data_IF_354848643902
#
_entry.id   IF_354848643902
#
_cell.length_a   1.000
_cell.length_b   1.000
_cell.length_c   1.000
_cell.angle_alpha   90.00
_cell.angle_beta   90.00
_cell.angle_gamma   90.00
#
_symmetry.space_group_name_H-M   'P 1'
#
loop_
_entity.id
_entity.type
_entity.pdbx_description
1 polymer ?
#
# COMPACT_ATOMS: atom_id res chain seq x y z
N UNK A 1 17.54 1.63 2.59
CA UNK A 1 16.04 0.96 1.89
C UNK A 1 15.90 -0.10 2.53
N UNK A 2 14.52 -0.45 3.35
CA UNK A 2 13.48 -1.31 3.92
C UNK A 2 12.93 -1.88 3.75
N UNK A 3 12.66 -2.89 2.97
CA UNK A 3 11.75 -3.89 2.73
C UNK A 3 10.41 -4.25 4.03
N UNK A 4 10.77 -3.62 4.89
CA UNK A 4 9.54 -3.68 6.33
C UNK A 4 8.94 -2.90 6.00
N UNK A 5 9.35 -1.47 5.02
CA UNK A 5 7.96 0.07 5.01
C UNK A 5 7.25 -0.76 3.96
N UNK A 6 7.23 -1.89 2.74
CA UNK A 6 6.89 -1.86 1.39
C UNK A 6 5.81 -3.32 2.36
N UNK A 7 6.46 -4.13 2.47
CA UNK A 7 5.27 -6.12 2.04
C UNK A 7 4.13 -5.60 3.02
N UNK A 8 4.38 -5.63 4.26
CA UNK A 8 3.10 -5.71 5.31
C UNK A 8 1.64 -4.95 4.63
N UNK A 9 2.27 -3.58 4.42
CA UNK A 9 1.14 -3.11 3.48
C UNK A 9 0.94 -3.50 2.06
N UNK A 10 1.61 -3.58 1.32
CA UNK A 10 1.36 -4.59 -0.49
C UNK A 10 0.47 -5.65 -0.37
N UNK A 11 1.24 -6.58 0.70
CA UNK A 11 0.41 -7.81 1.09
C UNK A 11 -1.04 -7.46 1.89
N UNK A 12 -1.54 -6.49 2.49
CA UNK A 12 -2.76 -6.46 3.31
C UNK A 12 -3.41 -5.55 1.82
N UNK A 13 -2.88 -4.71 1.46
CA UNK A 13 -3.72 -4.14 0.52
C UNK A 13 -4.43 -5.19 -0.57
N UNK A 14 -3.58 -5.91 -1.32
CA UNK A 14 -3.85 -6.85 -2.02
C UNK A 14 -4.57 -8.50 -1.41
N UNK A 15 -4.22 -8.42 -0.69
CA UNK A 15 -4.80 -9.96 0.23
C UNK A 15 -6.75 -9.03 0.58
N UNK A 16 -6.55 -7.95 1.52
CA UNK A 16 -7.62 -7.53 1.49
C UNK A 16 -8.46 -7.22 0.15
N UNK A 17 -8.53 -7.10 -1.02
CA UNK A 17 -9.15 -6.69 -2.24
C UNK A 17 -8.51 -7.87 -2.90
N UNK A 18 -8.74 -9.00 -2.68
CA UNK A 18 -8.53 -10.37 -3.23
C UNK A 18 -7.30 -10.05 -4.59
N UNK A 19 -7.02 -9.53 -4.78
CA UNK A 19 -5.97 -9.12 -5.90
C UNK A 19 -5.48 -10.68 -6.52
N UNK A 20 -5.56 -10.78 -7.61
CA UNK A 20 -5.39 -12.15 -8.39
C UNK A 20 -3.47 -11.76 -8.85
N UNK A 21 -3.20 -10.84 -8.82
CA UNK A 21 -1.45 -10.28 -8.97
C UNK A 21 -1.55 -8.94 -8.23
N UNK A 22 0.38 -9.11 -8.20
CA UNK A 22 0.70 -7.85 -8.07
C UNK A 22 1.07 -7.21 -8.85
N UNK A 23 0.64 -5.96 -9.41
CA UNK A 23 0.90 -5.33 -10.88
C UNK A 23 1.57 -4.26 -10.58
N UNK A 24 1.92 -3.70 -11.89
CA UNK A 24 2.86 -1.82 -11.65
C UNK A 24 2.04 -0.90 -11.43
N UNK A 25 1.03 -0.62 -11.33
CA UNK A 25 0.40 0.01 -10.62
C UNK A 25 -0.11 0.04 -8.92
N UNK A 26 0.04 -1.04 -8.73
CA UNK A 26 0.00 -1.03 -6.97
C UNK A 26 1.46 -1.24 -6.30
N UNK A 27 2.34 -1.37 -7.06
CA UNK A 27 3.80 -1.43 -6.68
C UNK A 27 4.03 0.50 -6.97
N UNK A 28 3.74 1.51 -7.66
CA UNK A 28 3.30 2.38 -7.79
C UNK A 28 3.21 3.59 -6.48
N UNK A 29 1.75 2.82 -6.62
CA UNK A 29 0.52 3.46 -5.19
C UNK A 29 1.56 3.51 -3.99
N UNK A 30 2.16 2.07 -3.76
CA UNK A 30 2.75 2.05 -2.60
C UNK A 30 4.21 2.83 -2.14
N UNK A 31 4.83 3.34 -3.09
CA UNK A 31 6.16 4.36 -3.75
C UNK A 31 5.51 5.81 -3.28
N UNK A 32 4.38 5.93 -4.24
CA UNK A 32 3.81 7.46 -3.68
C UNK A 32 3.02 7.77 -2.15
N UNK A 33 2.48 6.42 -1.39
CA UNK A 33 2.12 6.48 -0.64
C UNK A 33 3.50 6.65 0.34
N UNK A 34 4.42 5.73 0.59
CA UNK A 34 5.38 6.21 1.08
C UNK A 34 6.40 7.70 1.11
N UNK A 35 6.34 8.25 -0.11
CA UNK A 35 6.40 9.49 -0.05
C UNK A 35 5.98 10.26 0.52
N UNK A 36 4.25 10.52 -0.01
CA UNK A 36 3.83 11.07 1.08
C UNK A 36 3.48 11.05 2.46
N UNK A 37 4.34 10.11 2.94
CA UNK A 37 3.80 9.57 4.29
C UNK A 37 5.75 9.79 5.09
N UNK A 38 6.33 10.70 3.92
CA UNK A 38 7.99 10.74 4.66
C UNK A 38 8.19 12.12 5.12
N UNK A 39 8.58 12.30 6.05
CA UNK A 39 8.87 14.05 6.94
C UNK A 39 9.31 14.89 6.15
N UNK A 40 9.46 15.77 6.06
CA UNK A 40 9.92 16.61 5.34
C UNK A 40 11.52 17.24 6.09
N UNK A 41 12.57 16.91 5.17
CA UNK A 41 13.63 16.41 5.16
C UNK A 41 14.86 15.26 5.18
N UNK A 42 13.67 14.00 5.46
CA UNK A 42 13.88 12.96 5.40
C UNK A 42 13.35 12.03 4.12
N UNK A 43 14.92 10.80 4.03
CA UNK A 43 14.48 10.19 2.67
C UNK A 43 13.11 8.69 2.44
N UNK A 44 13.04 8.38 4.02
CA UNK A 44 11.83 7.66 4.32
C UNK A 44 11.39 7.62 5.49
N UNK A 45 9.74 7.32 5.74
CA UNK A 45 9.51 7.20 7.16
C UNK A 45 9.37 6.45 7.89
N UNK A 46 9.50 6.34 9.51
CA UNK A 46 9.78 5.25 10.51
C UNK A 46 9.04 4.16 10.07
N UNK A 47 9.75 2.82 9.28
CA UNK A 47 9.27 1.49 9.27
C UNK A 47 8.54 1.23 10.11
N UNK A 48 8.27 1.18 11.70
CA UNK A 48 7.83 0.78 12.46
C UNK A 48 6.52 1.40 12.63
N UNK A 49 6.22 2.43 12.36
CA UNK A 49 4.79 3.01 12.41
C UNK A 49 3.86 2.74 11.73
N UNK A 50 2.52 2.20 12.41
CA UNK A 50 1.46 1.48 12.05
C UNK A 50 0.76 2.07 10.74
N UNK A 51 0.60 3.65 11.07
CA UNK A 51 0.15 4.02 10.21
C UNK A 51 0.68 4.40 8.59
N UNK A 52 1.97 4.34 8.49
CA UNK A 52 2.71 3.93 7.30
C UNK A 52 2.25 3.06 6.51
N UNK A 53 2.15 2.11 7.44
CA UNK A 53 1.55 0.72 7.04
C UNK A 53 0.19 0.44 6.50
N UNK A 54 -1.04 1.19 7.24
CA UNK A 54 -1.92 1.40 6.65
C UNK A 54 -2.25 2.31 5.52
N UNK A 55 -1.39 3.08 5.35
CA UNK A 55 -1.83 4.07 4.34
C UNK A 55 -1.12 3.83 3.14
N UNK A 56 0.16 2.35 2.96
CA UNK A 56 0.29 2.04 1.89
C UNK A 56 -0.62 0.64 1.37
N UNK A 57 -1.25 0.41 2.71
CA UNK A 57 -2.03 -0.76 2.30
C UNK A 57 -3.48 -0.50 1.51
N UNK A 58 -4.04 0.64 1.78
CA UNK A 58 -5.40 1.06 1.40
C UNK A 58 -4.77 2.13 0.17
N UNK A 59 -3.89 2.33 -0.51
CA UNK A 59 -2.74 2.91 -1.67
C UNK A 59 -3.04 1.54 -2.71
N UNK A 60 -2.53 0.37 -2.16
CA UNK A 60 -2.28 -0.93 -2.64
C UNK A 60 -3.47 -1.23 -2.79
N UNK A 61 -4.64 -1.02 -2.27
CA UNK A 61 -6.11 -2.28 -2.44
C UNK A 61 -6.74 -1.49 -3.48
N UNK A 62 -6.78 0.26 -3.53
CA UNK A 62 -7.00 1.08 -4.34
C UNK A 62 -6.74 0.60 -5.90
N UNK A 63 -5.41 0.90 -5.77
CA UNK A 63 -4.77 0.73 -7.17
C UNK A 63 -5.08 -1.06 -7.99
N UNK A 64 -5.52 -1.66 -7.04
CA UNK A 64 -5.76 -3.49 -7.41
C UNK A 64 -6.81 -3.35 -7.83
N UNK A 65 -8.02 -2.60 -7.01
CA UNK A 65 -9.61 -2.43 -7.47
C UNK A 65 -9.33 -1.46 -9.21
N UNK A 66 -8.58 -0.40 -9.15
CA UNK A 66 -8.64 0.52 -10.20
C UNK A 66 -8.22 0.05 -11.38
N UNK A 67 -6.87 -0.80 -11.41
CA UNK A 67 -6.48 -2.15 -12.47
C UNK A 67 -7.25 -2.96 -12.70
N UNK A 68 -8.41 -3.40 -12.03
CA UNK A 68 -9.36 -4.71 -12.33
C UNK A 68 -8.81 -6.31 -12.04
N UNK A 69 -8.13 -6.00 -11.03
CA UNK A 69 -7.31 -7.05 -10.79
C UNK A 69 -7.61 -7.56 -9.13
N UNK A 70 -8.55 -6.85 -8.40
CA UNK A 70 -8.85 -7.15 -6.88
C UNK A 70 -10.55 -6.04 -6.88
N UNK A 71 -10.98 -7.11 -5.84
CA UNK A 71 -12.74 -6.65 -5.54
C UNK A 71 -12.71 -5.02 -4.69
N UNK A 72 -13.70 -4.38 -5.17
CA UNK A 72 -13.85 -2.88 -4.09
C UNK A 72 -14.27 -3.44 -3.01
N UNK A 73 -15.45 -4.33 -2.60
CA UNK A 73 -15.36 -4.85 -1.35
C UNK A 73 -14.29 -5.49 -0.30
N UNK A 74 -13.41 -5.26 -0.50
CA UNK A 74 -12.18 -5.27 0.33
C UNK A 74 -11.19 -4.26 0.83
N UNK A 75 -11.70 -3.42 0.04
CA UNK A 75 -11.14 -1.42 0.52
C UNK A 75 -12.32 -1.10 1.90
N UNK A 76 -13.02 -1.83 2.18
CA UNK A 76 -13.87 -1.60 3.55
C UNK A 76 -13.13 -2.14 5.01
N UNK A 77 -12.29 -3.32 4.66
CA UNK A 77 -11.33 -3.65 5.66
C UNK A 77 -9.90 -3.35 5.95
N UNK A 78 -10.15 -2.09 5.13
CA UNK A 78 -8.79 -1.02 5.07
C UNK A 78 -8.51 0.39 5.80
N UNK A 79 -9.90 0.43 5.59
CA UNK A 79 -10.49 1.82 6.54
C UNK A 79 -9.98 1.76 7.93
#
# INVERSE_FOLDING_TARGET
>A
MNNLLGYPGIWRGALSTQASEINRSMLVAAGEALMGATPQGDLSPTALDPEVHRRVAYAVGRAAVESGVGDADGLVDLE
#
